data_IF_307722868299
#
_entry.id   IF_307722868299
#
_cell.length_a   1.000
_cell.length_b   1.000
_cell.length_c   1.000
_cell.angle_alpha   90.00
_cell.angle_beta   90.00
_cell.angle_gamma   90.00
#
_symmetry.space_group_name_H-M   'P 1'
#
loop_
_entity.id
_entity.type
_entity.pdbx_description
1 polymer ?
#
# COMPACT_ATOMS: atom_id res chain seq x y z
N UNK A 1 29.86 -54.68 21.83
CA UNK A 1 28.45 -54.03 21.52
C UNK A 1 27.64 -55.16 22.05
N UNK A 2 26.61 -54.11 23.02
CA UNK A 2 25.79 -54.67 23.71
C UNK A 2 24.43 -54.75 23.05
N UNK A 3 24.32 -54.48 21.55
CA UNK A 3 22.82 -54.01 21.44
C UNK A 3 23.19 -54.34 19.80
N UNK A 4 22.43 -54.45 18.99
CA UNK A 4 22.75 -54.18 16.94
C UNK A 4 21.50 -52.68 17.20
N UNK A 5 21.67 -52.04 16.06
CA UNK A 5 21.49 -50.78 15.56
C UNK A 5 19.64 -51.23 15.39
N UNK A 6 19.42 -52.41 14.42
CA UNK A 6 17.84 -52.98 14.28
C UNK A 6 16.92 -52.87 15.32
N UNK A 7 17.53 -53.91 16.97
CA UNK A 7 17.02 -53.72 18.11
C UNK A 7 16.53 -52.61 18.38
N UNK A 8 17.55 -51.65 18.74
CA UNK A 8 17.30 -50.10 19.27
C UNK A 8 15.96 -49.26 18.38
N UNK A 9 15.90 -49.68 16.92
CA UNK A 9 15.07 -48.81 16.16
C UNK A 9 13.84 -49.41 16.25
N UNK A 10 13.58 -50.78 16.75
CA UNK A 10 12.64 -51.08 16.67
C UNK A 10 12.03 -51.14 17.69
N UNK A 11 12.42 -50.62 18.97
CA UNK A 11 12.26 -50.21 20.32
C UNK A 11 12.02 -49.27 19.81
N UNK A 12 12.21 -48.24 19.59
CA UNK A 12 11.83 -46.71 19.24
C UNK A 12 10.26 -46.54 18.52
N UNK A 13 10.09 -47.38 17.80
CA UNK A 13 9.02 -47.43 16.86
C UNK A 13 8.05 -48.19 18.10
N UNK A 14 8.08 -49.08 18.36
CA UNK A 14 6.69 -49.84 19.85
C UNK A 14 6.97 -49.06 20.91
N UNK A 15 7.68 -47.97 21.14
CA UNK A 15 7.74 -46.92 22.25
C UNK A 15 6.71 -45.62 21.65
N UNK A 16 6.96 -45.29 19.99
CA UNK A 16 5.83 -44.34 19.46
C UNK A 16 4.62 -44.83 19.35
N UNK A 17 4.30 -46.55 18.83
CA UNK A 17 3.07 -46.55 19.22
C UNK A 17 2.54 -46.31 20.20
N UNK A 18 2.79 -46.85 21.69
CA UNK A 18 2.56 -46.49 22.95
C UNK A 18 1.63 -45.70 23.34
N UNK A 19 3.31 -44.45 22.96
CA UNK A 19 3.38 -43.44 23.43
C UNK A 19 1.91 -42.32 22.48
N UNK A 20 1.86 -42.73 21.09
CA UNK A 20 1.18 -41.36 20.14
C UNK A 20 2.55 -40.61 20.07
N UNK A 21 3.34 -40.38 20.72
CA UNK A 21 4.42 -39.17 20.42
C UNK A 21 5.78 -39.52 20.44
N UNK A 22 6.99 -39.04 19.60
CA UNK A 22 8.03 -39.82 20.10
C UNK A 22 8.39 -39.40 21.04
N UNK A 23 9.38 -40.61 21.79
CA UNK A 23 10.10 -40.68 22.33
C UNK A 23 11.01 -40.03 23.16
N UNK A 24 11.16 -39.68 24.65
CA UNK A 24 11.83 -38.81 25.19
C UNK A 24 12.53 -39.56 26.31
N UNK A 25 13.73 -38.87 26.30
CA UNK A 25 14.82 -39.57 27.62
C UNK A 25 14.40 -40.33 28.85
N UNK A 26 12.93 -40.15 28.85
CA UNK A 26 12.54 -40.33 30.48
C UNK A 26 11.23 -41.86 29.92
N UNK A 27 11.38 -41.82 28.75
CA UNK A 27 10.30 -42.84 28.40
C UNK A 27 11.13 -44.04 27.68
N UNK A 28 12.79 -43.70 27.92
CA UNK A 28 13.35 -45.24 27.52
C UNK A 28 13.10 -45.84 28.83
N UNK A 29 13.06 -47.07 28.90
CA UNK A 29 13.24 -48.35 30.09
C UNK A 29 13.94 -49.39 29.79
N UNK A 30 13.67 -48.99 28.72
CA UNK A 30 15.01 -50.84 28.39
C UNK A 30 16.07 -50.42 27.70
N UNK A 31 16.30 -49.81 26.78
CA UNK A 31 17.95 -49.15 26.57
C UNK A 31 18.11 -48.01 26.97
N UNK A 32 19.16 -47.64 27.24
CA UNK A 32 19.80 -45.92 27.72
C UNK A 32 19.71 -45.52 26.68
N UNK A 33 19.78 -44.11 27.01
CA UNK A 33 19.79 -43.07 25.98
C UNK A 33 21.23 -42.83 25.44
N UNK A 34 22.49 -43.11 26.31
CA UNK A 34 23.55 -43.27 25.40
C UNK A 34 23.89 -44.13 24.31
N UNK A 35 23.65 -45.72 24.37
CA UNK A 35 23.23 -46.26 24.07
C UNK A 35 22.76 -46.38 22.32
N UNK A 36 21.91 -45.01 22.00
CA UNK A 36 21.63 -44.83 20.86
C UNK A 36 22.18 -43.49 20.36
N UNK A 37 22.84 -42.86 20.85
CA UNK A 37 24.30 -41.72 21.21
C UNK A 37 25.14 -42.24 20.46
N UNK A 38 25.67 -43.50 20.80
CA UNK A 38 27.20 -44.47 20.56
C UNK A 38 26.51 -44.72 19.04
N UNK A 39 25.65 -45.81 19.04
CA UNK A 39 24.99 -46.05 17.63
C UNK A 39 24.73 -44.85 16.26
N UNK A 40 23.98 -43.93 16.67
CA UNK A 40 23.49 -43.56 15.09
C UNK A 40 23.81 -41.74 15.73
N UNK A 41 25.17 -41.79 16.41
CA UNK A 41 25.77 -40.26 16.77
C UNK A 41 24.62 -39.00 17.32
N UNK A 42 23.45 -39.40 17.61
CA UNK A 42 22.16 -38.77 18.18
C UNK A 42 21.08 -39.32 18.52
N UNK A 43 20.31 -39.28 19.07
CA UNK A 43 18.74 -39.70 19.64
C UNK A 43 17.91 -39.39 18.53
N UNK A 44 17.99 -38.08 17.67
CA UNK A 44 17.11 -37.50 16.95
C UNK A 44 17.75 -38.35 15.48
N UNK A 45 18.89 -39.19 15.47
CA UNK A 45 19.02 -39.34 14.00
C UNK A 45 18.38 -40.97 14.31
N UNK A 46 18.64 -41.21 15.28
CA UNK A 46 17.41 -42.82 15.64
C UNK A 46 16.36 -43.22 15.49
N UNK A 47 15.74 -42.16 16.01
CA UNK A 47 14.60 -41.60 15.81
C UNK A 47 14.03 -41.01 13.87
N UNK A 48 14.71 -40.44 12.67
CA UNK A 48 14.71 -40.46 11.84
C UNK A 48 15.29 -41.84 10.88
N UNK A 49 16.23 -42.73 11.54
CA UNK A 49 16.51 -44.09 10.80
C UNK A 49 14.99 -45.08 11.13
N UNK A 50 14.64 -44.95 12.66
CA UNK A 50 13.01 -45.39 12.38
C UNK A 50 11.78 -45.02 12.32
N UNK A 51 11.81 -43.65 10.90
CA UNK A 51 10.85 -43.06 10.35
C UNK A 51 9.55 -42.60 11.03
N UNK A 52 10.48 -42.19 12.58
CA UNK A 52 9.90 -41.27 13.41
C UNK A 52 10.06 -39.91 13.70
N UNK A 53 8.97 -38.84 13.80
CA UNK A 53 9.36 -37.40 14.06
C UNK A 53 10.10 -37.34 15.19
N UNK A 54 11.22 -36.18 14.16
CA UNK A 54 11.98 -35.89 15.30
C UNK A 54 11.71 -35.10 17.08
N UNK A 55 12.36 -35.21 17.69
CA UNK A 55 11.83 -34.04 19.23
C UNK A 55 12.63 -33.09 18.51
N UNK A 56 11.74 -32.33 18.13
CA UNK A 56 12.38 -30.65 18.30
C UNK A 56 13.00 -30.11 19.49
N UNK A 57 12.91 -30.65 20.25
CA UNK A 57 13.90 -30.47 21.48
C UNK A 57 15.76 -31.07 21.71
N UNK A 58 15.72 -31.82 20.99
CA UNK A 58 17.18 -32.46 20.18
C UNK A 58 17.69 -32.48 19.40
N UNK A 59 17.58 -30.98 18.42
CA UNK A 59 18.39 -31.29 17.13
C UNK A 59 20.24 -31.27 17.86
N UNK A 60 20.52 -31.97 17.43
CA UNK A 60 22.31 -32.18 17.16
C UNK A 60 22.80 -31.18 16.68
N UNK A 61 24.70 -30.69 16.77
CA UNK A 61 25.02 -29.66 16.02
C UNK A 61 24.82 -29.95 14.29
N UNK A 62 25.62 -30.96 14.13
CA UNK A 62 25.49 -31.41 12.87
C UNK A 62 23.69 -31.26 11.58
N UNK A 63 22.54 -31.37 12.82
CA UNK A 63 21.67 -31.09 11.73
C UNK A 63 21.18 -29.73 11.84
N UNK A 64 21.33 -29.02 12.31
CA UNK A 64 21.14 -27.69 12.99
C UNK A 64 22.11 -26.71 11.63
N UNK A 65 23.47 -27.44 11.42
CA UNK A 65 24.51 -27.06 10.84
C UNK A 65 24.18 -26.97 9.48
N UNK A 66 23.74 -28.93 9.26
CA UNK A 66 23.26 -28.88 7.95
C UNK A 66 22.09 -28.59 7.15
N UNK A 67 21.49 -28.10 8.00
CA UNK A 67 19.87 -27.74 7.28
C UNK A 67 20.40 -25.56 7.30
N UNK A 68 21.52 -25.29 7.56
CA UNK A 68 22.11 -23.47 7.10
C UNK A 68 22.77 -23.93 6.28
N UNK A 69 23.35 -24.88 5.96
CA UNK A 69 24.46 -25.46 4.27
C UNK A 69 23.11 -25.60 3.68
N UNK A 70 21.84 -26.64 3.64
CA UNK A 70 21.10 -27.23 2.70
C UNK A 70 20.60 -25.45 2.08
N UNK A 71 20.04 -24.58 3.48
CA UNK A 71 19.36 -23.59 2.96
C UNK A 71 19.80 -22.31 1.94
N UNK A 72 20.88 -22.29 2.26
CA UNK A 72 22.20 -21.75 1.44
C UNK A 72 22.11 -21.99 0.33
N UNK A 73 22.22 -23.52 -0.12
CA UNK A 73 22.44 -24.08 -1.47
C UNK A 73 21.48 -24.04 -1.99
N UNK A 74 20.00 -23.86 -1.49
CA UNK A 74 18.73 -24.00 -2.59
C UNK A 74 18.23 -22.45 -2.36
N UNK A 75 18.42 -21.64 -1.25
CA UNK A 75 18.10 -20.27 -1.81
C UNK A 75 19.07 -19.01 -2.17
N UNK A 76 20.43 -19.41 -2.97
CA UNK A 76 21.45 -18.42 -2.71
C UNK A 76 21.57 -17.50 -1.91
N UNK A 77 21.26 -17.98 -0.27
CA UNK A 77 21.53 -16.47 0.42
C UNK A 77 21.48 -17.01 1.86
N UNK A 78 22.39 -16.67 2.64
CA UNK A 78 22.80 -17.04 4.23
C UNK A 78 21.27 -17.14 4.66
N UNK A 79 20.62 -17.53 5.43
CA UNK A 79 19.55 -18.00 6.72
C UNK A 79 19.50 -16.52 7.49
N UNK A 80 18.11 -15.99 7.83
CA UNK A 80 17.97 -15.21 8.17
C UNK A 80 17.86 -15.95 10.37
N UNK A 81 17.53 -15.36 10.88
CA UNK A 81 17.49 -15.98 12.52
C UNK A 81 15.98 -16.22 12.73
N UNK A 82 15.39 -15.29 11.57
CA UNK A 82 13.96 -15.37 11.42
C UNK A 82 13.30 -16.67 10.84
N UNK A 83 14.29 -17.41 9.75
CA UNK A 83 14.20 -18.30 8.69
C UNK A 83 15.02 -19.45 9.62
N UNK A 84 15.81 -19.63 10.41
CA UNK A 84 16.19 -20.63 11.32
C UNK A 84 15.06 -20.52 12.84
N UNK A 85 14.16 -19.27 13.48
CA UNK A 85 13.27 -19.38 14.14
C UNK A 85 11.46 -20.29 13.46
N UNK A 86 11.67 -19.96 11.94
CA UNK A 86 10.41 -20.60 11.42
C UNK A 86 10.43 -22.02 11.23
N UNK A 87 11.93 -22.95 11.27
CA UNK A 87 12.25 -23.85 10.78
C UNK A 87 12.27 -24.68 12.55
N UNK A 88 13.15 -24.34 13.39
CA UNK A 88 13.65 -24.62 14.38
C UNK A 88 12.77 -24.27 15.74
N UNK A 89 12.25 -22.74 16.49
CA UNK A 89 11.32 -22.80 16.83
C UNK A 89 11.87 -22.20 17.94
N UNK A 90 13.05 -22.13 18.21
CA UNK A 90 13.66 -21.61 18.96
C UNK A 90 15.32 -20.81 19.04
N UNK A 91 15.34 -19.73 19.15
CA UNK A 91 16.84 -19.01 19.03
C UNK A 91 17.47 -19.09 20.27
N UNK A 92 17.38 -20.21 21.41
CA UNK A 92 18.36 -20.80 22.29
C UNK A 92 18.90 -21.83 21.47
N UNK A 93 18.49 -22.44 20.70
CA UNK A 93 19.35 -23.59 19.91
C UNK A 93 20.68 -23.12 19.40
N UNK A 94 20.55 -22.24 18.42
CA UNK A 94 22.03 -21.66 18.44
C UNK A 94 22.73 -21.16 19.11
N UNK A 95 21.84 -20.12 20.07
CA UNK A 95 22.86 -19.08 20.76
C UNK A 95 23.28 -19.88 21.95
N UNK A 96 23.02 -21.24 22.76
CA UNK A 96 23.80 -21.90 23.76
C UNK A 96 24.76 -22.88 23.45
N UNK A 97 24.88 -22.65 21.68
CA UNK A 97 26.17 -23.54 20.66
C UNK A 97 27.21 -22.65 20.54
N UNK A 98 26.94 -21.93 19.98
CA UNK A 98 27.42 -21.14 18.80
C UNK A 98 27.35 -19.30 19.49
N UNK A 99 27.12 -19.08 20.05
CA UNK A 99 26.46 -18.00 20.33
C UNK A 99 25.95 -16.84 19.66
N UNK A 100 26.80 -16.17 18.89
CA UNK A 100 25.50 -15.38 17.56
C UNK A 100 25.41 -15.81 16.95
N UNK A 101 24.62 -15.51 16.12
CA UNK A 101 24.14 -16.01 14.83
C UNK A 101 25.65 -15.84 13.99
N UNK A 102 25.83 -14.59 13.61
CA UNK A 102 27.20 -14.50 13.26
C UNK A 102 28.33 -15.85 13.00
N UNK A 103 28.56 -16.37 14.20
CA UNK A 103 29.44 -17.43 14.84
C UNK A 103 28.73 -19.32 13.98
N UNK A 104 27.59 -18.62 14.60
CA UNK A 104 27.09 -19.99 13.74
C UNK A 104 26.99 -19.98 12.19
N UNK A 105 26.90 -19.52 11.67
CA UNK A 105 27.15 -19.01 9.81
C UNK A 105 28.44 -19.05 9.53
N UNK A 106 29.40 -18.76 10.38
CA UNK A 106 31.12 -19.13 10.36
C UNK A 106 31.00 -20.66 10.41
N UNK A 107 30.58 -21.27 11.62
CA UNK A 107 30.63 -22.73 11.82
C UNK A 107 30.12 -23.27 10.66
N UNK A 108 29.53 -23.17 9.98
CA UNK A 108 28.62 -23.64 9.49
C UNK A 108 29.24 -23.69 7.69
N UNK A 109 30.36 -22.81 7.89
CA UNK A 109 31.05 -22.46 6.37
C UNK A 109 29.96 -21.87 5.35
N UNK A 110 29.18 -20.90 5.79
CA UNK A 110 28.30 -20.52 4.98
C UNK A 110 28.31 -18.81 5.37
N UNK A 111 28.39 -18.15 3.92
CA UNK A 111 28.58 -16.84 4.36
C UNK A 111 27.78 -15.42 5.14
N UNK A 112 28.86 -15.48 6.30
CA UNK A 112 28.39 -14.33 7.52
C UNK A 112 27.46 -13.17 6.68
N UNK A 113 26.10 -13.11 6.91
CA UNK A 113 26.16 -12.24 6.83
C UNK A 113 26.73 -10.57 7.51
N UNK A 114 27.19 -10.06 6.94
CA UNK A 114 27.87 -9.12 8.17
C UNK A 114 26.80 -8.03 8.87
N UNK A 115 27.36 -8.24 9.91
CA UNK A 115 26.77 -6.85 11.10
C UNK A 115 27.35 -5.43 10.69
N UNK A 116 26.80 -4.46 9.94
CA UNK A 116 27.06 -3.22 9.00
C UNK A 116 28.18 -2.92 9.75
N UNK A 117 28.64 -3.14 10.90
CA UNK A 117 29.19 -2.26 12.19
C UNK A 117 30.49 -2.71 11.63
N UNK A 118 31.44 -3.51 11.02
CA UNK A 118 32.63 -4.11 10.43
C UNK A 118 32.71 -4.42 8.94
N UNK A 119 31.74 -4.01 8.05
CA UNK A 119 32.49 -3.82 6.78
C UNK A 119 33.18 -2.73 6.11
N UNK A 120 34.79 -3.25 5.47
CA UNK A 120 35.37 -2.01 4.84
C UNK A 120 34.48 -1.03 4.07
N UNK A 121 35.33 0.03 3.52
CA UNK A 121 34.58 0.50 2.53
C UNK A 121 34.94 -0.68 0.91
N UNK A 122 35.84 -0.76 0.84
CA UNK A 122 36.27 -1.32 -0.51
C UNK A 122 35.21 -3.29 -0.37
N UNK A 123 34.76 -3.41 0.68
CA UNK A 123 33.91 -4.44 0.26
C UNK A 123 32.61 -4.04 0.47
N UNK A 124 31.90 -3.17 0.93
CA UNK A 124 30.73 -2.17 1.01
C UNK A 124 30.41 -2.28 -0.70
N UNK A 125 31.59 -1.41 -1.60
CA UNK A 125 31.69 -1.05 -3.01
C UNK A 125 31.40 -2.55 -3.84
N UNK A 126 32.59 -3.80 -3.21
CA UNK A 126 32.09 -4.58 -4.05
C UNK A 126 30.74 -5.47 -3.85
N UNK A 127 30.35 -6.11 -3.08
CA UNK A 127 29.11 -6.14 -2.59
C UNK A 127 27.81 -5.41 -3.38
N UNK A 128 28.18 -3.81 -3.17
CA UNK A 128 26.96 -3.23 -4.27
C UNK A 128 27.23 -3.43 -5.91
N UNK A 129 28.65 -3.48 -6.16
CA UNK A 129 28.79 -3.89 -7.46
C UNK A 129 28.01 -5.48 -7.82
N UNK A 130 28.36 -6.21 -7.01
CA UNK A 130 27.61 -7.42 -7.38
C UNK A 130 26.26 -7.93 -7.64
N UNK A 131 25.23 -7.07 -6.64
CA UNK A 131 24.08 -7.04 -6.40
C UNK A 131 23.45 -6.24 -7.58
N UNK A 132 24.18 -5.51 -7.97
CA UNK A 132 23.97 -4.26 -8.88
C UNK A 132 24.02 -5.14 -10.58
N UNK A 133 25.22 -6.05 -10.64
CA UNK A 133 25.34 -6.92 -12.06
C UNK A 133 24.27 -7.61 -11.96
N UNK A 134 24.18 -8.42 -11.02
CA UNK A 134 22.58 -9.40 -10.75
C UNK A 134 21.26 -8.64 -11.08
N UNK A 135 21.18 -7.28 -11.13
CA UNK A 135 19.58 -6.53 -11.05
C UNK A 135 19.91 -6.20 -12.59
N UNK A 136 20.94 -5.88 -13.45
CA UNK A 136 21.17 -4.76 -13.90
C UNK A 136 20.91 -3.83 -14.01
N UNK A 137 20.61 -3.62 -12.60
CA UNK A 137 19.62 -2.08 -12.25
C UNK A 137 20.45 -1.67 -10.70
N UNK A 138 20.51 -0.32 -10.79
CA UNK A 138 20.66 0.21 -8.99
C UNK A 138 20.15 -0.63 -8.08
N UNK A 139 20.43 -1.58 -6.80
CA UNK A 139 18.70 -1.66 -6.09
C UNK A 139 18.16 -0.33 -5.78
N UNK A 140 16.71 -1.15 -5.04
CA UNK A 140 16.12 -0.28 -4.55
C UNK A 140 16.02 -0.42 -3.58
N UNK A 141 15.38 0.89 -2.51
CA UNK A 141 15.22 0.81 -1.06
C UNK A 141 15.35 0.02 -0.42
N UNK A 142 13.89 -0.63 -0.45
CA UNK A 142 13.20 -2.49 -0.18
C UNK A 142 14.27 -3.72 -0.58
N UNK A 143 15.18 -3.48 -1.80
CA UNK A 143 16.05 -4.56 -2.23
C UNK A 143 17.53 -4.73 -1.65
N UNK A 144 17.42 -3.05 -0.89
CA UNK A 144 19.43 -3.03 0.01
C UNK A 144 19.30 -4.03 1.25
N UNK A 145 18.11 -4.48 2.22
CA UNK A 145 17.61 -5.27 3.20
C UNK A 145 17.74 -6.46 2.08
N UNK A 146 16.90 -6.83 1.35
CA UNK A 146 16.59 -8.03 0.49
C UNK A 146 17.80 -8.83 0.22
N UNK A 147 19.15 -8.10 -0.60
CA UNK A 147 20.44 -8.25 -0.89
C UNK A 147 20.95 -8.34 0.09
N UNK A 148 21.36 -7.90 0.94
CA UNK A 148 22.29 -7.69 2.52
C UNK A 148 22.96 -7.05 2.24
N UNK A 149 22.74 -6.00 1.51
CA UNK A 149 23.47 -4.46 1.10
C UNK A 149 23.10 -3.70 2.45
N UNK A 150 24.46 -2.54 2.77
CA UNK A 150 24.01 -1.76 3.62
C UNK A 150 22.90 -0.58 3.73
N UNK A 151 22.16 0.12 4.73
CA UNK A 151 21.17 0.76 4.54
C UNK A 151 21.42 1.94 3.61
N UNK A 152 21.21 2.77 2.29
CA UNK A 152 21.52 3.79 1.81
C UNK A 152 22.11 4.63 2.34
N UNK A 153 21.80 4.83 3.48
CA UNK A 153 22.09 6.07 4.57
C UNK A 153 23.78 5.49 4.89
N UNK A 154 23.93 4.40 5.08
CA UNK A 154 25.59 3.83 5.75
C UNK A 154 26.21 4.07 4.26
N UNK A 155 26.04 3.67 3.31
CA UNK A 155 26.85 4.27 1.84
C UNK A 155 27.14 6.22 2.17
N UNK A 156 25.93 7.20 2.44
CA UNK A 156 26.35 8.62 2.51
C UNK A 156 27.57 8.61 4.14
N UNK A 157 27.31 7.87 4.75
CA UNK A 157 28.19 8.22 6.09
C UNK A 157 29.47 7.50 6.03
N UNK A 158 29.59 6.79 4.94
CA UNK A 158 31.07 6.21 4.74
C UNK A 158 31.88 6.87 3.60
N UNK A 159 30.97 7.33 2.58
CA UNK A 159 31.77 7.30 1.35
C UNK A 159 31.41 8.90 1.37
N UNK A 160 30.28 9.62 2.01
CA UNK A 160 30.17 11.03 1.73
C UNK A 160 29.36 11.36 0.58
N UNK A 161 28.70 10.36 0.05
CA UNK A 161 27.75 10.20 -1.40
C UNK A 161 26.79 8.72 -1.17
N UNK A 162 26.04 9.37 -1.92
CA UNK A 162 25.18 7.95 -2.35
C UNK A 162 25.49 6.80 -2.65
N UNK A 163 24.92 5.62 -2.33
CA UNK A 163 25.51 4.41 -3.27
C UNK A 163 25.77 4.60 -4.78
N UNK A 164 24.36 5.62 -5.36
CA UNK A 164 24.49 6.06 -6.58
C UNK A 164 25.39 6.72 -7.20
N UNK A 165 26.52 7.67 -6.53
CA UNK A 165 27.27 8.43 -7.13
C UNK A 165 28.50 7.88 -6.65
N UNK A 166 28.87 6.77 -5.90
CA UNK A 166 30.25 5.85 -5.20
C UNK A 166 30.12 5.26 -6.86
N UNK A 167 29.08 4.34 -7.18
CA UNK A 167 29.67 3.88 -8.16
C UNK A 167 30.04 4.43 -9.33
N UNK A 168 29.16 5.16 -9.55
CA UNK A 168 29.46 6.82 -10.94
C UNK A 168 30.72 6.98 -10.57
N UNK A 169 31.58 7.56 -9.42
CA UNK A 169 32.54 7.91 -9.01
C UNK A 169 33.97 6.45 -9.60
N UNK A 170 33.28 5.52 -9.50
CA UNK A 170 34.18 4.22 -9.90
C UNK A 170 34.02 3.49 -11.26
N UNK A 171 33.01 4.71 -12.28
CA UNK A 171 33.40 3.76 -13.33
C UNK A 171 32.13 2.95 -14.07
N UNK A 172 31.16 2.63 -13.41
CA UNK A 172 30.07 1.88 -13.14
C UNK A 172 28.84 2.54 -14.16
N UNK A 173 29.24 2.83 -15.06
CA UNK A 173 28.04 4.41 -15.76
C UNK A 173 26.84 3.61 -16.18
N UNK A 174 27.42 2.00 -16.76
CA UNK A 174 26.34 1.03 -17.42
C UNK A 174 25.04 0.85 -16.18
N UNK A 175 25.32 1.14 -15.34
CA UNK A 175 24.55 0.61 -13.72
C UNK A 175 23.63 1.73 -13.40
N UNK A 176 23.58 3.14 -13.85
CA UNK A 176 22.91 4.31 -13.29
C UNK A 176 22.16 4.70 -14.75
N UNK A 177 22.31 4.73 -15.87
CA UNK A 177 22.00 4.98 -17.22
C UNK A 177 20.33 4.88 -17.19
N UNK A 178 19.44 5.05 -16.27
CA UNK A 178 18.27 5.09 -16.71
C UNK A 178 17.06 6.61 -16.65
N UNK A 179 17.68 7.50 -15.35
CA UNK A 179 16.50 8.11 -14.58
C UNK A 179 16.92 9.73 -14.72
N UNK A 180 17.84 10.49 -15.65
CA UNK A 180 18.03 11.51 -15.51
C UNK A 180 18.78 12.41 -16.65
N UNK A 181 18.58 12.10 -17.66
CA UNK A 181 18.49 12.71 -19.41
C UNK A 181 18.25 11.44 -20.09
N UNK A 182 17.28 11.11 -20.45
CA UNK A 182 16.53 10.33 -21.33
C UNK A 182 16.20 11.46 -22.48
N UNK A 183 16.89 11.64 -23.67
CA UNK A 183 16.48 12.43 -24.56
C UNK A 183 15.47 11.70 -25.42
N UNK A 184 14.86 13.10 -26.09
CA UNK A 184 13.36 12.94 -26.72
C UNK A 184 13.52 11.21 -27.67
N UNK A 185 14.88 11.47 -28.46
CA UNK A 185 15.23 10.06 -29.39
C UNK A 185 15.09 8.46 -28.49
N UNK A 186 15.76 8.48 -27.48
CA UNK A 186 15.50 7.49 -26.50
C UNK A 186 14.21 6.62 -25.96
N UNK A 187 13.50 7.97 -25.94
CA UNK A 187 12.23 6.88 -25.22
C UNK A 187 11.41 6.85 -26.41
N UNK A 188 11.36 7.53 -27.75
CA UNK A 188 10.75 6.73 -29.22
C UNK A 188 11.34 5.78 -29.46
N UNK A 189 12.76 5.09 -29.18
CA UNK A 189 13.33 3.92 -29.52
C UNK A 189 12.65 2.94 -28.37
N UNK A 190 12.49 3.25 -26.63
CA UNK A 190 11.99 2.45 -26.26
C UNK A 190 10.63 2.15 -26.29
N UNK A 191 9.87 3.37 -26.49
CA UNK A 191 8.10 2.86 -27.04
C UNK A 191 8.15 1.78 -28.30
N UNK A 192 8.84 2.26 -29.06
CA UNK A 192 8.87 1.67 -30.41
C UNK A 192 9.19 -0.17 -29.99
N UNK A 193 10.33 -0.17 -29.32
CA UNK A 193 10.67 -1.71 -28.81
C UNK A 193 9.76 -2.11 -27.69
N UNK A 194 9.00 -1.36 -27.60
CA UNK A 194 8.08 -2.45 -26.37
C UNK A 194 6.92 -2.44 -27.18
N UNK A 195 6.60 -1.68 -28.35
CA UNK A 195 5.13 -2.18 -29.06
C UNK A 195 5.65 -3.05 -29.99
N UNK A 196 6.78 -3.83 -30.07
CA UNK A 196 7.29 -5.04 -31.13
C UNK A 196 7.22 -5.94 -30.28
N UNK A 197 7.39 -5.73 -28.75
CA UNK A 197 7.87 -7.19 -27.57
C UNK A 197 6.30 -7.35 -27.69
N UNK A 198 5.24 -6.37 -27.49
CA UNK A 198 3.86 -6.79 -27.12
C UNK A 198 3.04 -7.01 -28.45
N UNK A 199 3.57 -6.45 -29.81
CA UNK A 199 2.91 -7.12 -30.72
C UNK A 199 1.79 -5.89 -30.83
N UNK A 200 1.80 -4.81 -30.01
CA UNK A 200 0.69 -3.67 -30.15
C UNK A 200 1.16 -2.61 -29.55
N UNK A 201 1.03 -1.23 -29.94
CA UNK A 201 0.72 0.12 -29.14
C UNK A 201 0.60 -0.01 -27.77
N UNK A 202 1.44 -0.10 -26.67
CA UNK A 202 1.25 -0.06 -25.49
C UNK A 202 0.19 1.02 -24.53
N UNK A 203 -0.67 0.69 -24.05
CA UNK A 203 -1.46 1.78 -22.81
C UNK A 203 -0.86 2.27 -22.36
N UNK A 204 -1.50 3.48 -21.38
CA UNK A 204 -0.61 4.15 -20.21
C UNK A 204 -0.83 3.23 -19.05
N UNK A 205 -1.42 2.19 -19.14
CA UNK A 205 -1.46 1.20 -17.78
C UNK A 205 -0.47 0.06 -18.09
N UNK A 206 -0.18 -0.29 -19.18
CA UNK A 206 0.77 -1.61 -19.38
C UNK A 206 1.52 -1.01 -19.38
N UNK A 207 2.27 -0.05 -19.86
CA UNK A 207 3.38 1.08 -19.71
C UNK A 207 3.92 1.16 -18.33
N UNK A 208 2.64 1.48 -17.48
CA UNK A 208 3.02 2.02 -16.18
C UNK A 208 3.05 0.43 -15.38
N UNK A 209 2.87 -0.72 -15.82
CA UNK A 209 2.65 -2.05 -15.31
C UNK A 209 3.98 -2.76 -15.78
N UNK A 210 4.73 -2.40 -16.66
CA UNK A 210 5.73 -2.85 -17.26
C UNK A 210 6.79 -2.03 -16.90
N UNK A 211 6.85 -0.70 -16.35
CA UNK A 211 7.79 0.14 -15.87
C UNK A 211 8.23 -0.49 -14.36
N UNK A 212 7.21 -0.83 -13.25
CA UNK A 212 7.13 -1.37 -12.11
C UNK A 212 8.22 -2.57 -11.88
N UNK A 213 8.27 -3.50 -13.18
CA UNK A 213 8.74 -4.58 -13.08
C UNK A 213 9.67 -4.72 -13.89
N UNK A 214 10.07 -3.93 -14.65
CA UNK A 214 11.30 -3.77 -15.73
C UNK A 214 12.01 -2.26 -15.76
N UNK A 215 13.57 -2.28 -16.66
CA UNK A 215 13.77 -0.81 -17.29
C UNK A 215 13.05 -0.38 -17.52
N UNK A 216 12.13 -0.02 -18.39
CA UNK A 216 11.33 0.84 -19.21
C UNK A 216 10.81 2.41 -18.22
N UNK A 217 11.10 3.23 -19.47
CA UNK A 217 10.66 4.73 -18.69
C UNK A 217 9.13 4.51 -18.31
N UNK A 218 8.29 5.07 -16.73
CA UNK A 218 7.16 5.28 -16.59
C UNK A 218 6.12 6.32 -17.48
N UNK A 219 5.07 6.16 -17.77
CA UNK A 219 4.42 7.13 -18.61
C UNK A 219 4.13 8.59 -18.00
N UNK A 220 4.76 9.02 -16.71
CA UNK A 220 4.94 10.05 -16.41
C UNK A 220 6.36 10.87 -17.00
N UNK A 221 7.34 9.82 -17.25
CA UNK A 221 8.11 10.65 -17.92
C UNK A 221 8.17 10.87 -19.30
N UNK A 222 7.22 9.83 -20.00
CA UNK A 222 6.92 10.85 -21.46
C UNK A 222 6.03 11.92 -21.51
N UNK A 223 4.52 12.04 -20.34
CA UNK A 223 4.32 13.35 -20.04
C UNK A 223 4.94 14.37 -19.87
N UNK A 224 5.75 14.24 -19.17
CA UNK A 224 7.29 15.13 -19.02
C UNK A 224 7.54 16.45 -20.40
N UNK A 225 8.61 14.68 -21.18
CA UNK A 225 8.89 15.41 -21.89
C UNK A 225 8.04 15.67 -23.18
N UNK A 226 7.05 14.83 -23.75
CA UNK A 226 6.55 14.86 -24.71
C UNK A 226 5.22 15.89 -24.34
N UNK A 227 5.05 16.27 -23.40
CA UNK A 227 3.45 16.93 -23.03
C UNK A 227 2.27 16.12 -23.19
N UNK A 228 2.12 15.11 -23.25
CA UNK A 228 0.83 13.96 -23.23
C UNK A 228 1.64 12.41 -23.83
N UNK A 229 1.27 11.49 -23.51
CA UNK A 229 1.27 9.95 -24.06
C UNK A 229 0.92 10.32 -25.02
N UNK A 230 -0.62 10.90 -26.11
CA UNK A 230 -0.46 10.75 -27.71
C UNK A 230 0.41 11.67 -28.22
N UNK A 231 1.36 12.47 -27.51
CA UNK A 231 2.02 12.90 -28.42
C UNK A 231 3.60 12.24 -28.47
N UNK A 232 3.92 11.69 -27.72
CA UNK A 232 5.29 10.46 -27.69
C UNK A 232 4.53 9.24 -28.40
N UNK A 233 3.29 8.79 -28.55
CA UNK A 233 3.12 7.68 -29.91
C UNK A 233 3.04 8.84 -30.80
N UNK A 234 2.99 9.89 -31.34
CA UNK A 234 2.79 10.45 -32.60
C UNK A 234 4.35 10.90 -32.83
N UNK A 235 5.50 10.81 -32.07
CA UNK A 235 6.60 11.45 -32.13
C UNK A 235 7.14 9.80 -32.72
N UNK A 236 6.70 9.10 -32.20
CA UNK A 236 7.06 7.63 -32.24
C UNK A 236 6.58 6.55 -33.67
N UNK A 237 5.96 7.39 -34.41
CA UNK A 237 4.85 7.33 -35.52
C UNK A 237 4.27 6.16 -35.39
N UNK A 238 3.40 6.08 -34.22
CA UNK A 238 2.06 5.33 -33.59
C UNK A 238 0.68 6.05 -33.31
N UNK A 239 -0.12 5.65 -34.11
CA UNK A 239 -1.80 5.93 -34.09
C UNK A 239 -1.87 6.33 -32.67
N UNK A 240 -2.24 7.35 -32.37
CA UNK A 240 -2.63 7.84 -30.68
C UNK A 240 -3.71 7.16 -30.40
N UNK A 241 -3.76 6.40 -29.22
CA UNK A 241 -4.84 5.78 -28.65
C UNK A 241 -5.85 6.55 -28.68
N UNK A 242 -7.08 5.68 -28.99
CA UNK A 242 -8.74 6.45 -29.47
C UNK A 242 -8.81 7.34 -28.21
N UNK A 243 -8.87 8.44 -28.82
CA UNK A 243 -9.84 9.85 -28.03
C UNK A 243 -9.81 9.71 -26.76
N UNK A 244 -8.95 10.56 -26.03
CA UNK A 244 -9.97 11.03 -24.43
C UNK A 244 -10.97 11.60 -25.38
N UNK A 245 -12.03 11.66 -24.50
CA UNK A 245 -13.43 11.94 -24.74
C UNK A 245 -12.90 13.35 -24.03
N UNK A 246 -12.97 14.31 -25.37
CA UNK A 246 -13.33 15.77 -24.98
C UNK A 246 -14.09 16.17 -24.74
N UNK A 247 -14.99 15.92 -22.95
CA UNK A 247 -15.83 16.15 -22.58
C UNK A 247 -16.03 17.78 -23.20
N UNK A 248 -17.28 18.44 -23.45
CA UNK A 248 -17.41 19.48 -23.83
C UNK A 248 -16.84 20.16 -22.69
N UNK A 249 -16.25 21.43 -23.21
CA UNK A 249 -15.30 22.45 -23.24
C UNK A 249 -15.92 23.42 -21.83
N UNK A 250 -15.90 24.30 -20.93
CA UNK A 250 -16.30 24.99 -19.91
C UNK A 250 -17.33 25.83 -20.74
N UNK A 251 -16.63 27.04 -21.77
CA UNK A 251 -17.51 27.40 -22.72
C UNK A 251 -18.72 27.09 -23.27
N UNK A 252 -18.65 25.78 -23.42
CA UNK A 252 -19.13 25.03 -24.48
C UNK A 252 -20.73 24.31 -23.46
N UNK A 253 -20.53 23.97 -22.15
CA UNK A 253 -21.39 23.24 -21.05
C UNK A 253 -22.32 25.08 -20.92
N UNK A 254 -21.63 26.01 -20.75
CA UNK A 254 -22.15 27.44 -20.77
C UNK A 254 -22.54 28.25 -21.69
N UNK A 255 -23.16 27.92 -22.94
CA UNK A 255 -23.62 27.76 -24.25
C UNK A 255 -24.70 26.85 -24.35
N UNK A 256 -24.18 25.60 -23.99
CA UNK A 256 -25.79 24.62 -23.31
C UNK A 256 -26.41 25.04 -22.50
N UNK A 257 -26.06 25.74 -21.16
CA UNK A 257 -27.06 26.28 -20.37
C UNK A 257 -27.73 27.35 -21.17
N UNK A 258 -26.90 28.65 -21.46
CA UNK A 258 -27.81 29.35 -22.21
C UNK A 258 -28.59 29.30 -23.17
N UNK A 259 -29.01 28.56 -23.87
CA UNK A 259 -29.96 27.77 -24.95
C UNK A 259 -30.98 27.44 -24.25
N UNK A 260 -30.86 26.36 -23.08
CA UNK A 260 -32.00 25.73 -22.17
C UNK A 260 -32.19 26.78 -21.66
N UNK A 261 -31.93 27.50 -21.12
CA UNK A 261 -32.11 28.80 -20.12
C UNK A 261 -33.69 29.57 -21.23
N UNK A 262 -32.88 30.25 -22.49
CA UNK A 262 -33.50 30.76 -23.31
C UNK A 262 -34.80 30.18 -23.90
N UNK A 263 -34.52 28.80 -23.87
CA UNK A 263 -35.82 28.14 -24.25
C UNK A 263 -36.97 27.42 -24.10
N UNK A 264 -36.55 27.22 -22.06
CA UNK A 264 -37.30 26.73 -21.25
C UNK A 264 -37.52 27.52 -19.78
N UNK A 265 -37.20 29.27 -20.15
CA UNK A 265 -37.17 29.69 -18.86
C UNK A 265 -36.41 29.28 -18.01
N UNK A 266 -36.01 28.11 -17.48
CA UNK A 266 -35.59 27.47 -16.47
C UNK A 266 -34.03 26.60 -16.85
N UNK A 267 -33.93 26.50 -15.77
CA UNK A 267 -32.50 26.01 -15.59
C UNK A 267 -31.96 24.24 -14.60
N UNK A 268 -31.80 23.13 -15.03
CA UNK A 268 -31.73 22.17 -13.66
C UNK A 268 -31.02 21.53 -14.37
N UNK A 269 -30.23 20.33 -13.52
CA UNK A 269 -29.26 18.92 -13.82
C UNK A 269 -29.71 18.44 -14.56
N UNK A 270 -31.22 18.15 -15.01
CA UNK A 270 -31.60 16.74 -15.52
C UNK A 270 -32.03 17.41 -16.87
N UNK A 271 -32.59 18.77 -17.25
CA UNK A 271 -32.22 19.62 -18.75
C UNK A 271 -30.86 19.70 -19.48
N UNK A 272 -30.14 19.44 -18.15
CA UNK A 272 -28.57 20.09 -19.06
C UNK A 272 -27.96 18.46 -19.35
N UNK A 273 -28.41 17.21 -18.46
CA UNK A 273 -28.14 15.72 -19.28
C UNK A 273 -28.99 15.55 -20.17
N UNK A 274 -30.22 15.79 -20.50
CA UNK A 274 -31.23 15.52 -21.47
C UNK A 274 -30.50 16.10 -23.33
N UNK A 275 -29.77 17.52 -22.56
CA UNK A 275 -29.18 18.17 -23.74
C UNK A 275 -27.85 17.85 -24.47
N UNK A 276 -27.33 16.52 -23.40
CA UNK A 276 -25.82 15.95 -23.67
C UNK A 276 -24.97 16.39 -22.52
N UNK A 277 -25.09 17.19 -21.71
CA UNK A 277 -24.07 17.73 -20.64
C UNK A 277 -24.21 16.70 -19.49
N UNK A 278 -23.36 15.29 -19.28
CA UNK A 278 -23.03 14.48 -18.23
C UNK A 278 -23.10 15.17 -16.76
N UNK A 279 -23.69 14.76 -15.97
CA UNK A 279 -23.19 15.40 -14.49
C UNK A 279 -21.71 15.17 -14.04
N UNK A 280 -21.31 14.52 -14.49
CA UNK A 280 -19.79 14.97 -14.14
C UNK A 280 -19.43 15.82 -14.47
N UNK A 281 -19.76 16.34 -16.28
CA UNK A 281 -19.32 17.53 -16.66
C UNK A 281 -19.86 19.00 -15.77
N UNK A 282 -21.19 18.74 -14.86
CA UNK A 282 -22.01 19.76 -14.22
C UNK A 282 -20.94 19.75 -12.99
N UNK A 283 -20.77 18.30 -12.41
CA UNK A 283 -20.04 18.59 -11.24
C UNK A 283 -18.60 19.62 -11.19
N UNK A 284 -17.98 18.77 -12.60
CA UNK A 284 -16.61 20.15 -12.77
C UNK A 284 -16.47 21.30 -12.81
N UNK A 285 -17.91 21.84 -13.11
CA UNK A 285 -18.11 23.14 -13.07
C UNK A 285 -18.11 23.84 -11.81
N UNK A 286 -18.31 23.08 -10.33
CA UNK A 286 -19.33 22.84 -9.47
C UNK A 286 -20.71 23.50 -8.89
N UNK A 287 -21.31 22.89 -10.28
CA UNK A 287 -22.38 22.44 -9.74
C UNK A 287 -23.36 23.49 -10.64
N UNK A 288 -24.84 22.94 -10.88
CA UNK A 288 -25.64 23.82 -11.11
C UNK A 288 -26.13 25.21 -11.40
N UNK A 289 -25.43 25.19 -9.35
CA UNK A 289 -25.78 26.78 -8.82
C UNK A 289 -24.96 27.51 -9.60
N UNK A 290 -23.72 27.05 -9.21
CA UNK A 290 -22.77 27.86 -9.96
C UNK A 290 -22.41 28.20 -11.71
N UNK A 291 -23.18 27.42 -12.19
CA UNK A 291 -23.25 27.39 -13.63
C UNK A 291 -24.62 28.51 -13.73
N UNK A 292 -25.30 28.58 -12.54
CA UNK A 292 -26.83 29.68 -12.82
C UNK A 292 -26.01 31.06 -12.22
N UNK A 293 -25.26 31.17 -11.29
CA UNK A 293 -24.43 32.29 -10.97
C UNK A 293 -23.74 32.80 -11.76
N UNK A 294 -22.84 32.00 -13.01
CA UNK A 294 -22.42 33.06 -13.59
C UNK A 294 -22.89 32.81 -15.02
N UNK A 295 -23.77 32.60 -14.92
CA UNK A 295 -25.25 32.93 -16.24
C UNK A 295 -26.20 34.46 -15.77
N UNK A 296 -25.99 34.74 -14.61
CA UNK A 296 -26.79 35.43 -13.75
C UNK A 296 -28.19 35.10 -13.86
N UNK A 297 -28.69 33.79 -13.70
CA UNK A 297 -29.63 32.71 -13.79
C UNK A 297 -30.34 33.17 -12.27
N UNK A 298 -31.70 32.93 -12.03
CA UNK A 298 -32.03 33.00 -10.78
C UNK A 298 -31.75 32.26 -9.67
N UNK A 299 -31.22 31.68 -8.69
CA UNK A 299 -31.16 30.82 -7.94
C UNK A 299 -32.41 30.64 -6.89
N UNK A 300 -33.27 29.45 -6.97
CA UNK A 300 -34.31 29.24 -5.93
C UNK A 300 -33.59 28.39 -5.08
N UNK A 301 -33.05 29.08 -3.87
CA UNK A 301 -33.03 28.04 -2.76
C UNK A 301 -34.31 27.45 -2.51
N UNK A 302 -34.04 26.20 -2.42
CA UNK A 302 -35.34 25.64 -2.02
C UNK A 302 -35.21 25.62 -0.75
N UNK A 303 -35.60 26.30 0.13
CA UNK A 303 -36.04 26.16 1.52
C UNK A 303 -37.42 25.53 1.83
N UNK A 304 -37.56 24.49 2.24
CA UNK A 304 -38.67 24.09 2.40
C UNK A 304 -40.19 24.58 3.08
N UNK A 305 -39.54 25.91 3.67
CA UNK A 305 -40.51 26.41 4.44
C UNK A 305 -40.03 27.74 4.06
N UNK A 306 -40.99 28.99 4.19
CA UNK A 306 -40.75 30.33 4.25
C UNK A 306 -40.47 30.87 5.58
N UNK A 307 -40.41 32.26 5.06
CA UNK A 307 -40.56 33.52 6.99
C UNK A 307 -41.38 32.97 7.50
N UNK A 308 -42.72 33.35 6.74
CA UNK A 308 -43.87 33.13 7.43
C UNK A 308 -44.65 31.60 7.67
N UNK A 309 -43.72 30.58 7.54
CA UNK A 309 -44.18 29.54 7.83
C UNK A 309 -43.46 29.36 9.27
N UNK A 310 -42.10 29.96 9.17
CA UNK A 310 -41.51 29.62 10.44
C UNK A 310 -42.08 30.73 11.67
N UNK A 311 -42.69 32.31 11.26
CA UNK A 311 -43.40 32.67 12.68
C UNK A 311 -44.84 31.93 12.83
N UNK A 312 -45.15 31.35 12.23
CA UNK A 312 -46.51 30.54 12.16
C UNK A 312 -46.23 29.57 13.28
N UNK A 313 -45.20 28.40 12.79
CA UNK A 313 -44.70 27.76 13.79
C UNK A 313 -44.40 28.38 14.93
N UNK A 314 -43.07 29.25 15.54
CA UNK A 314 -43.09 30.38 16.41
C UNK A 314 -44.40 30.38 17.26
N UNK A 315 -45.47 30.81 16.44
CA UNK A 315 -46.65 31.01 16.94
C UNK A 315 -47.76 30.09 17.91
N UNK A 316 -47.41 29.33 17.04
CA UNK A 316 -48.09 27.54 17.67
C UNK A 316 -47.28 27.69 19.11
N UNK A 317 -46.18 27.92 19.55
CA UNK A 317 -45.56 27.38 20.29
C UNK A 317 -45.62 28.54 21.60
N UNK A 318 -45.44 29.69 21.52
CA UNK A 318 -46.35 30.83 22.20
C UNK A 318 -47.89 30.66 22.49
N UNK A 319 -48.59 30.35 21.77
CA UNK A 319 -49.93 30.04 22.06
C UNK A 319 -50.23 28.72 22.99
N UNK A 320 -49.22 27.65 22.75
CA UNK A 320 -48.80 26.73 23.63
C UNK A 320 -48.39 27.24 25.06
N UNK A 321 -47.23 27.67 24.96
CA UNK A 321 -46.64 27.65 26.30
C UNK A 321 -47.21 29.21 27.21
N UNK A 322 -47.83 29.92 26.11
CA UNK A 322 -48.33 31.50 27.00
C UNK A 322 -47.58 32.53 27.39
N UNK A 323 -46.21 31.65 26.66
CA UNK A 323 -44.50 33.19 26.75
C UNK A 323 -44.09 32.65 25.48
N UNK A 324 -43.41 33.82 25.08
CA UNK A 324 -42.20 33.68 23.68
C UNK A 324 -41.22 32.41 24.22
N UNK A 325 -41.30 31.66 23.43
CA UNK A 325 -40.68 29.72 23.41
C UNK A 325 -38.96 30.17 23.25
N UNK A 326 -38.34 29.77 24.32
CA UNK A 326 -37.25 29.40 24.38
C UNK A 326 -36.77 28.51 23.40
N UNK A 327 -35.36 28.46 22.78
CA UNK A 327 -34.87 27.58 21.64
C UNK A 327 -35.39 26.13 22.56
N UNK A 328 -35.00 25.38 23.89
CA UNK A 328 -34.89 24.07 24.35
C UNK A 328 -36.40 24.11 24.53
N UNK A 329 -37.39 24.73 24.60
CA UNK A 329 -39.03 24.42 24.99
C UNK A 329 -39.92 24.49 23.67
N UNK A 330 -39.05 25.30 22.42
CA UNK A 330 -39.64 24.79 21.04
C UNK A 330 -38.89 23.33 20.91
N UNK A 331 -37.93 23.26 21.24
CA UNK A 331 -37.22 21.75 20.52
C UNK A 331 -37.85 20.46 21.61
N UNK A 332 -38.47 20.87 22.47
CA UNK A 332 -38.73 19.68 23.23
C UNK A 332 -40.62 18.90 22.93
N UNK A 333 -40.80 19.84 22.02
CA UNK A 333 -41.99 19.17 21.22
C UNK A 333 -41.86 19.49 20.02
N UNK A 334 -42.23 18.91 19.12
CA UNK A 334 -41.92 18.64 17.68
C UNK A 334 -42.45 19.54 16.59
N UNK A 335 -42.45 20.83 17.37
CA UNK A 335 -42.97 21.95 16.40
C UNK A 335 -42.09 21.68 14.93
N UNK A 336 -43.04 22.47 13.82
CA UNK A 336 -42.35 22.83 12.48
C UNK A 336 -42.59 23.86 12.26
N UNK A 337 -41.71 24.96 11.65
CA UNK A 337 -40.41 24.16 11.00
C UNK A 337 -39.46 24.03 11.80
N UNK A 338 -38.12 23.42 12.11
CA UNK A 338 -37.17 23.15 13.12
C UNK A 338 -36.23 24.14 13.63
N UNK A 339 -36.05 24.63 14.93
CA UNK A 339 -35.34 25.53 15.25
C UNK A 339 -34.14 26.09 14.35
N UNK A 340 -33.55 25.20 13.68
CA UNK A 340 -32.54 25.40 12.83
C UNK A 340 -32.47 25.93 11.49
N UNK A 341 -33.96 25.75 10.98
CA UNK A 341 -34.54 26.31 9.68
C UNK A 341 -35.20 27.65 10.08
N UNK A 342 -35.68 27.99 11.21
CA UNK A 342 -36.27 28.87 11.82
C UNK A 342 -34.44 29.97 11.83
N UNK A 343 -33.74 29.36 12.53
CA UNK A 343 -32.13 30.65 12.61
C UNK A 343 -31.51 30.49 11.32
N UNK A 344 -32.01 29.66 10.50
CA UNK A 344 -31.50 30.10 8.66
C UNK A 344 -32.30 31.07 7.92
N UNK A 345 -33.36 31.24 8.16
CA UNK A 345 -34.55 32.38 8.04
C UNK A 345 -34.30 33.80 8.76
N UNK A 346 -33.91 33.66 10.06
CA UNK A 346 -33.71 35.03 11.19
C UNK A 346 -32.18 35.45 11.02
N UNK A 347 -31.45 34.32 10.90
CA UNK A 347 -29.75 34.63 11.70
C UNK A 347 -29.63 34.12 12.94
N UNK A 348 -30.55 34.51 13.51
CA UNK A 348 -30.60 34.47 15.35
C UNK A 348 -32.06 33.99 15.85
N UNK A 349 -32.07 33.53 16.42
CA UNK A 349 -33.50 32.99 17.66
C UNK A 349 -34.07 33.99 18.13
N UNK A 350 -33.69 35.42 18.74
CA UNK A 350 -33.60 36.45 19.14
C UNK A 350 -34.32 37.60 18.13
N UNK A 351 -33.69 37.68 16.77
CA UNK A 351 -34.75 37.95 15.73
C UNK A 351 -36.13 37.82 15.31
N UNK A 352 -35.90 36.23 15.28
CA UNK A 352 -37.35 35.83 15.21
C UNK A 352 -38.39 35.87 16.06
N UNK A 353 -37.89 36.24 17.27
CA UNK A 353 -38.77 36.67 18.34
C UNK A 353 -39.46 37.36 18.17
N UNK A 354 -38.57 38.60 17.65
CA UNK A 354 -39.02 40.05 17.41
C UNK A 354 -39.60 40.34 16.43
N UNK A 355 -39.54 39.29 15.71
CA UNK A 355 -40.57 39.60 14.34
C UNK A 355 -41.86 38.96 14.70
N UNK A 356 -41.95 38.01 15.30
CA UNK A 356 -43.02 37.46 16.23
C UNK A 356 -44.21 38.50 16.91
N UNK A 357 -43.43 38.86 18.03
CA UNK A 357 -43.77 39.88 18.21
C UNK A 357 -44.48 41.05 17.74
N UNK A 358 -43.74 41.46 16.70
CA UNK A 358 -44.73 42.16 15.27
C UNK A 358 -45.64 41.88 14.90
N UNK A 359 -45.49 40.51 14.65
CA UNK A 359 -47.16 39.96 14.27
C UNK A 359 -47.89 39.51 15.37
N UNK A 360 -47.61 39.19 16.69
CA UNK A 360 -48.49 39.26 17.59
C UNK A 360 -49.17 40.39 18.13
N UNK A 361 -48.41 41.95 17.70
CA UNK A 361 -49.11 43.34 17.95
C UNK A 361 -49.57 43.23 16.77
N UNK A 362 -49.78 43.15 15.65
CA UNK A 362 -50.15 43.13 14.34
C UNK A 362 -51.84 42.48 14.38
N UNK A 363 -51.60 41.31 14.87
CA UNK A 363 -53.10 40.66 14.85
C UNK A 363 -54.07 40.97 16.69
N UNK A 364 -53.44 41.94 17.36
CA UNK A 364 -54.13 42.54 18.25
C UNK A 364 -54.73 43.71 18.20
N UNK A 365 -54.44 44.19 16.94
CA UNK A 365 -54.83 45.91 16.52
C UNK A 365 -55.69 45.68 15.28
N UNK A 366 -56.25 44.61 14.35
CA UNK A 366 -57.07 43.78 13.77
C UNK A 366 -58.01 43.09 14.27
#
# INVERSE_FOLDING_TARGET
MKYSDEELIEYLKELYAELGRPPVKRDLKKYSYDAYRKHFGSFNNALIKAGLPVNRRFYSDADILGWIQNFYKTNGRSPHVSDFIKQFGDSKLFRNRWGTWANTLKTAKVPVRASFKSLSDDEMLDRLIEVCKMLGRVPKRLEFSKYGLPSPTTYIEHFGMSAANLLKKHGYIFIYSFRKNMSEDKLIDELKEIAELLGHVPSTLEMDRLAKNSLYSTTYIYKKVFGSWNNALKKAGFKPNSEVHKGLSDEEILDIAKKIYEAYSTLNAKLMVEHGVTISQIGRHGGITRIKKTLNIPCNDRTKYTKNDCINGLNEAYQYFGHLPSINEYNSRHFKPSYKTIIKHFRTWNKALEELKKFINFLSQT
#
